data_IF_607386486476
#
_entry.id   IF_607386486476
#
_cell.length_a   1.000
_cell.length_b   1.000
_cell.length_c   1.000
_cell.angle_alpha   90.00
_cell.angle_beta   90.00
_cell.angle_gamma   90.00
#
_symmetry.space_group_name_H-M   'P 1'
#
loop_
_entity.id
_entity.type
_entity.pdbx_description
1 polymer ?
#
# COMPACT_ATOMS: atom_id res chain seq x y z
N UNK A 1 -6.06 10.13 7.44
CA UNK A 1 -4.94 10.27 8.24
C UNK A 1 -3.71 9.18 8.14
N UNK A 2 -2.60 9.94 8.00
CA UNK A 2 -1.34 8.64 7.82
C UNK A 2 -1.19 7.91 8.78
N UNK A 3 -1.24 6.21 8.47
CA UNK A 3 -0.55 5.08 9.25
C UNK A 3 0.92 4.99 8.88
N UNK A 4 1.69 4.48 9.36
CA UNK A 4 3.27 4.21 9.43
C UNK A 4 3.11 2.80 9.65
N UNK A 5 3.81 2.18 8.04
CA UNK A 5 3.90 0.88 8.31
C UNK A 5 5.00 0.24 9.29
N UNK A 6 4.52 -0.78 9.64
CA UNK A 6 5.07 -2.06 10.88
C UNK A 6 5.59 -3.29 10.27
N UNK A 7 6.42 -3.26 11.20
CA UNK A 7 7.41 -4.87 10.28
C UNK A 7 7.35 -5.00 8.71
N UNK A 8 7.48 -6.13 8.40
CA UNK A 8 7.40 -6.80 7.15
C UNK A 8 6.31 -6.99 6.31
N UNK A 9 6.89 -6.69 5.11
CA UNK A 9 5.84 -6.68 4.28
C UNK A 9 5.62 -8.57 3.91
N UNK A 10 4.54 -8.93 4.06
CA UNK A 10 4.16 -10.16 3.92
C UNK A 10 3.47 -10.63 2.18
N UNK A 11 3.75 -12.13 1.78
CA UNK A 11 2.91 -12.17 0.60
C UNK A 11 1.74 -11.83 0.51
N UNK A 12 0.73 -11.72 1.19
CA UNK A 12 -0.79 -11.69 1.36
C UNK A 12 -1.07 -10.51 2.32
N UNK A 13 -0.18 -10.23 3.37
CA UNK A 13 -0.19 -9.30 4.64
C UNK A 13 0.68 -7.96 4.77
N UNK A 14 0.21 -6.86 4.91
CA UNK A 14 0.71 -5.82 5.67
C UNK A 14 0.05 -5.34 6.97
N UNK A 15 0.94 -4.99 7.88
CA UNK A 15 0.63 -4.34 8.89
C UNK A 15 0.88 -2.75 8.86
N UNK A 16 -0.33 -1.68 9.64
CA UNK A 16 -0.28 -0.61 9.72
C UNK A 16 -0.63 -0.41 11.45
N UNK A 17 0.21 0.68 11.97
CA UNK A 17 0.18 1.28 13.30
C UNK A 17 -1.19 2.00 13.55
N UNK A 18 -1.92 1.77 14.22
CA UNK A 18 -3.47 2.23 13.63
C UNK A 18 -3.43 2.87 15.39
N UNK A 19 -2.86 3.11 16.23
CA UNK A 19 -2.85 3.64 17.59
C UNK A 19 -3.35 5.14 17.83
N UNK A 20 -3.02 5.85 17.19
CA UNK A 20 -3.66 7.27 16.83
C UNK A 20 -5.20 7.08 16.01
N UNK A 21 -5.31 6.40 15.50
CA UNK A 21 -6.04 6.15 14.28
C UNK A 21 -7.75 6.52 14.84
N UNK A 22 -8.08 6.02 16.20
CA UNK A 22 -9.27 6.61 16.72
C UNK A 22 -10.22 5.05 16.66
N UNK A 23 -11.41 5.22 16.15
CA UNK A 23 -12.07 3.83 16.07
C UNK A 23 -12.10 3.26 14.28
N UNK A 24 -11.15 2.17 14.49
CA UNK A 24 -11.38 1.74 12.96
C UNK A 24 -11.71 0.25 13.05
N UNK A 25 -12.76 -0.14 12.20
CA UNK A 25 -13.30 -1.71 12.17
C UNK A 25 -13.10 -2.36 11.24
N UNK A 26 -12.99 -3.43 11.36
CA UNK A 26 -13.00 -4.49 10.52
C UNK A 26 -13.88 -4.12 8.97
N UNK A 27 -13.12 -4.35 8.10
CA UNK A 27 -13.59 -3.99 6.63
C UNK A 27 -13.57 -3.03 6.49
N UNK A 28 -13.35 -1.72 7.11
CA UNK A 28 -12.74 -0.53 6.73
C UNK A 28 -11.50 -0.51 5.45
N UNK A 29 -11.63 0.94 4.43
CA UNK A 29 -10.90 1.02 3.56
C UNK A 29 -9.10 1.77 4.04
N UNK A 30 -7.95 1.15 3.67
CA UNK A 30 -7.44 1.78 3.86
C UNK A 30 -6.56 2.19 1.99
N UNK A 31 -6.60 3.38 2.17
CA UNK A 31 -5.89 3.55 0.74
C UNK A 31 -4.57 3.80 0.53
N UNK A 32 -3.97 2.86 -0.38
CA UNK A 32 -2.39 3.34 -0.23
C UNK A 32 -1.95 4.36 -1.22
N UNK A 33 -1.45 5.40 -1.05
CA UNK A 33 -1.15 6.61 -1.91
C UNK A 33 0.35 5.96 -2.73
N UNK A 34 -0.27 5.76 -4.02
CA UNK A 34 0.65 5.34 -4.55
C UNK A 34 1.25 6.04 -5.95
N UNK A 35 1.37 7.32 -5.56
CA UNK A 35 2.09 8.14 -6.25
C UNK A 35 3.79 7.33 -6.87
N UNK A 36 4.13 7.60 -8.19
CA UNK A 36 5.10 6.93 -8.66
C UNK A 36 6.20 7.03 -7.97
N UNK A 37 6.65 8.55 -8.53
CA UNK A 37 7.79 9.32 -8.34
C UNK A 37 7.93 8.96 -6.17
N UNK A 38 7.29 9.01 -5.75
CA UNK A 38 7.48 9.27 -4.20
C UNK A 38 7.69 7.83 -3.79
N UNK A 39 6.48 6.90 -4.05
CA UNK A 39 7.01 5.39 -3.87
C UNK A 39 8.18 4.82 -4.64
N UNK A 40 8.56 5.17 -5.67
CA UNK A 40 9.85 4.62 -5.97
C UNK A 40 11.44 4.76 -5.33
N UNK A 41 11.17 6.47 -4.96
CA UNK A 41 12.27 7.07 -3.83
C UNK A 41 11.72 6.31 -2.78
N UNK A 42 11.33 5.54 -2.17
CA UNK A 42 10.63 5.03 -0.49
C UNK A 42 11.12 3.19 -0.80
N UNK A 43 10.92 3.13 -2.22
CA UNK A 43 11.28 1.38 -1.99
C UNK A 43 12.09 0.86 -2.64
N UNK A 44 13.38 2.24 -3.17
CA UNK A 44 14.27 1.65 -3.84
C UNK A 44 14.03 0.98 -5.37
N UNK A 45 12.87 1.07 -5.78
CA UNK A 45 12.42 0.30 -7.31
C UNK A 45 12.19 1.74 -8.13
N UNK A 46 12.13 1.00 -9.49
CA UNK A 46 12.17 2.18 -10.66
C UNK A 46 10.20 2.48 -10.81
N UNK A 47 9.79 3.34 -11.21
CA UNK A 47 8.71 3.58 -11.49
C UNK A 47 8.03 2.52 -12.35
N UNK A 48 9.01 2.04 -13.48
CA UNK A 48 8.27 0.90 -14.38
C UNK A 48 8.20 -0.34 -13.65
N UNK A 49 8.79 -0.49 -12.33
CA UNK A 49 8.71 -1.91 -11.55
C UNK A 49 7.88 -1.61 -11.11
N UNK A 50 6.98 -0.58 -10.30
CA UNK A 50 6.36 -0.27 -9.50
C UNK A 50 4.33 -1.14 -10.50
N UNK A 51 5.06 -0.39 -11.67
CA UNK A 51 3.38 0.01 -13.05
C UNK A 51 3.84 -1.88 -13.11
N UNK A 52 4.45 -2.49 -13.54
CA UNK A 52 4.89 -3.92 -14.10
C UNK A 52 4.77 -4.45 -13.42
N UNK A 53 5.22 -4.75 -11.76
CA UNK A 53 5.04 -5.83 -10.80
C UNK A 53 3.98 -6.25 -10.22
N UNK A 54 2.41 -5.39 -10.55
CA UNK A 54 1.81 -5.84 -10.16
C UNK A 54 1.03 -6.75 -10.90
N UNK A 55 0.73 -8.33 -9.85
CA UNK A 55 0.61 -9.19 -10.56
C UNK A 55 -0.84 -9.62 -10.82
N UNK A 56 -1.22 -10.81 -11.08
CA UNK A 56 -2.58 -11.24 -11.43
C UNK A 56 -3.66 -10.86 -10.24
N UNK A 57 -3.15 -10.80 -9.36
CA UNK A 57 -4.42 -10.89 -8.27
C UNK A 57 -4.56 -9.45 -8.01
N UNK A 58 -3.99 -8.16 -8.67
CA UNK A 58 -4.35 -6.69 -8.41
C UNK A 58 -5.62 -6.35 -9.75
N UNK A 59 -6.62 -6.16 -9.37
CA UNK A 59 -8.09 -5.78 -9.57
C UNK A 59 -7.30 -4.63 -11.34
N UNK A 60 -8.34 -4.77 -12.17
CA UNK A 60 -7.90 -3.87 -13.49
C UNK A 60 -9.17 -3.25 -13.13
N UNK A 61 -9.73 -2.04 -13.03
CA UNK A 61 -11.14 -1.67 -13.34
C UNK A 61 -11.11 -0.80 -14.39
N UNK A 62 -12.21 -0.53 -15.42
CA UNK A 62 -11.89 0.12 -16.54
C UNK A 62 -13.55 0.84 -16.64
N UNK A 63 -13.41 1.79 -17.02
CA UNK A 63 -14.38 2.78 -16.72
C UNK A 63 -14.75 3.61 -18.04
#
# INVERSE_FOLDING_TARGET
>A
RILPLIGRISMDLTAFDASDAGVIGEGEWLALDYDLPSAAARSGLSQYELLTGLGARFERCWS
#
